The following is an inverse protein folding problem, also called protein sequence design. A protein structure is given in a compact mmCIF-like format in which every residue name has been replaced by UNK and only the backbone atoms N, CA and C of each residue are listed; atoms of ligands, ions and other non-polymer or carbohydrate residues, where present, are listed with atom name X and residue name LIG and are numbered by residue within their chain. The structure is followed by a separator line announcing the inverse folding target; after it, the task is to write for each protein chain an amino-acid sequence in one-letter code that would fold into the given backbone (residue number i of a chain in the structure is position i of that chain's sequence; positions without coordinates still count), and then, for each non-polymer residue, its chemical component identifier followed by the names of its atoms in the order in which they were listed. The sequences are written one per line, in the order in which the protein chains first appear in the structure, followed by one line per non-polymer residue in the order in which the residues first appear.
data_IF_653662860274
#
_entry.id   IF_653662860274
#
_cell.length_a   1.000
_cell.length_b   1.000
_cell.length_c   1.000
_cell.angle_alpha   90.00
_cell.angle_beta   90.00
_cell.angle_gamma   90.00
#
_symmetry.space_group_name_H-M   'P 1'
#
loop_
_entity.id
_entity.type
_entity.pdbx_description
1 polymer ?
#
# COMPACT_ATOMS: atom_id res chain seq x y z
N UNK A 1 14.45 7.43 -10.20
CA UNK A 1 14.21 6.57 -9.10
C UNK A 1 13.68 5.94 -9.13
N UNK A 2 12.47 5.05 -9.47
CA UNK A 2 11.79 3.93 -10.11
C UNK A 2 12.51 2.99 -10.66
N UNK A 3 13.14 3.53 -11.54
CA UNK A 3 14.41 2.24 -12.07
C UNK A 3 15.69 2.14 -11.26
N UNK A 4 15.91 3.08 -10.39
CA UNK A 4 16.77 2.37 -9.59
C UNK A 4 16.69 1.29 -8.38
N UNK A 5 15.59 1.67 -8.00
CA UNK A 5 14.43 0.22 -7.26
C UNK A 5 14.12 -0.76 -8.01
N UNK A 6 14.45 -1.26 -9.06
CA UNK A 6 13.92 -2.37 -9.97
C UNK A 6 12.43 -2.58 -9.35
N UNK A 7 11.31 -1.30 -9.92
CA UNK A 7 9.91 -1.57 -8.94
C UNK A 7 9.38 -2.28 -10.55
N UNK A 8 8.45 -3.26 -10.23
CA UNK A 8 7.64 -3.53 -11.08
C UNK A 8 6.17 -3.34 -10.14
N UNK A 9 5.18 -3.11 -11.81
CA UNK A 9 3.74 -3.38 -11.29
C UNK A 9 3.51 -4.69 -10.37
N UNK A 10 2.93 -4.63 -9.37
CA UNK A 10 2.78 -6.07 -8.31
C UNK A 10 1.64 -7.07 -9.27
N UNK A 11 0.58 -6.42 -10.04
CA UNK A 11 -0.09 -7.11 -10.28
C UNK A 11 0.57 -8.12 -12.02
N UNK A 12 1.44 -7.22 -12.46
CA UNK A 12 2.57 -7.89 -13.60
C UNK A 12 2.98 -8.86 -13.14
N UNK A 13 3.88 -8.46 -11.98
CA UNK A 13 4.95 -8.99 -11.66
C UNK A 13 4.56 -10.57 -10.57
N UNK A 14 3.14 -10.26 -9.97
CA UNK A 14 2.82 -11.61 -9.32
C UNK A 14 1.35 -12.03 -9.85
N UNK A 15 0.86 -11.50 -10.91
CA UNK A 15 -0.78 -12.08 -11.32
C UNK A 15 -1.66 -11.69 -10.02
N UNK A 16 -2.31 -13.55 -10.39
CA UNK A 16 -3.04 -13.72 -9.25
C UNK A 16 -2.35 -14.71 -7.82
N UNK A 17 -1.35 -14.85 -8.00
CA UNK A 17 -0.62 -15.50 -6.66
C UNK A 17 -0.85 -14.57 -5.30
N UNK A 18 -1.19 -15.93 -4.74
CA UNK A 18 -1.45 -15.04 -2.76
C UNK A 18 0.14 -14.46 -2.51
N UNK A 19 0.00 -13.62 -1.73
CA UNK A 19 0.68 -12.90 -1.37
C UNK A 19 0.95 -12.09 -0.23
N UNK A 20 1.90 -11.83 0.21
CA UNK A 20 1.91 -10.62 1.80
C UNK A 20 2.96 -9.72 1.28
N UNK A 21 2.49 -8.20 1.60
CA UNK A 21 3.59 -7.72 1.37
C UNK A 21 3.53 -6.52 2.55
N UNK A 22 4.72 -5.96 2.97
CA UNK A 22 5.05 -4.91 3.50
C UNK A 22 5.23 -3.52 3.00
N UNK A 23 4.18 -2.76 3.05
CA UNK A 23 4.27 -1.17 2.10
C UNK A 23 4.22 0.04 2.35
N UNK A 24 5.17 0.97 1.63
CA UNK A 24 5.08 2.08 2.59
C UNK A 24 4.63 3.50 1.37
N UNK A 25 3.65 3.89 1.21
CA UNK A 25 3.95 5.25 0.68
C UNK A 25 3.45 6.46 0.76
N UNK A 26 4.45 7.44 0.32
CA UNK A 26 4.37 8.80 0.15
C UNK A 26 4.11 9.81 -1.02
N UNK A 27 3.64 10.73 -1.27
CA UNK A 27 3.75 12.03 -2.46
C UNK A 27 3.40 11.17 -3.50
N UNK A 28 2.10 10.19 -3.60
CA UNK A 28 1.92 9.31 -4.47
C UNK A 28 2.37 8.60 -5.37
N UNK A 29 3.60 7.58 -4.43
CA UNK A 29 3.69 6.78 -5.07
C UNK A 29 4.16 5.68 -3.56
N UNK A 30 4.04 4.44 -3.89
CA UNK A 30 3.66 3.14 -3.15
C UNK A 30 4.59 1.96 -3.42
N UNK A 31 5.47 1.87 -2.55
CA UNK A 31 6.60 0.63 -2.73
C UNK A 31 6.25 -0.41 -1.64
N UNK A 32 6.54 -1.40 -2.18
CA UNK A 32 5.98 -2.71 -1.47
C UNK A 32 6.98 -3.65 -1.63
N UNK A 33 7.60 -4.63 -0.28
CA UNK A 33 8.59 -5.60 -0.29
C UNK A 33 7.39 -6.95 -0.13
N UNK A 34 7.65 -7.96 -1.32
CA UNK A 34 6.81 -8.97 -0.92
C UNK A 34 7.29 -10.39 -0.68
N UNK A 35 6.48 -11.31 0.16
CA UNK A 35 6.71 -12.27 0.32
C UNK A 35 5.75 -13.37 -0.62
N UNK A 36 5.88 -14.66 -1.22
CA UNK A 36 5.02 -15.25 -1.05
C UNK A 36 5.39 -16.99 -0.73
N UNK A 37 4.05 -17.53 -0.61
CA UNK A 37 3.93 -18.57 -0.44
C UNK A 37 4.17 -19.67 -1.25
N UNK A 38 5.04 -20.67 -1.11
CA UNK A 38 5.81 -21.78 -1.51
C UNK A 38 4.79 -22.84 -1.47
N UNK A 39 4.02 -23.96 -2.69
CA UNK A 39 3.34 -25.03 -2.81
C UNK A 39 3.65 -26.29 -1.53
N UNK A 40 4.99 -26.01 -0.77
CA UNK A 40 5.08 -26.70 0.44
C UNK A 40 5.00 -26.01 1.41
N UNK A 41 4.74 -24.55 1.67
CA UNK A 41 4.05 -23.91 3.05
C UNK A 41 5.30 -22.94 3.28
N UNK A 42 6.63 -22.44 2.98
CA UNK A 42 7.40 -21.99 3.24
C UNK A 42 7.21 -20.44 2.38
N UNK A 43 7.84 -19.90 3.39
CA UNK A 43 7.94 -18.33 2.96
C UNK A 43 8.82 -17.61 2.07
N UNK A 44 9.16 -16.75 0.64
CA UNK A 44 10.13 -16.45 0.44
C UNK A 44 9.81 -14.95 -0.20
N UNK A 45 11.38 -14.42 0.01
CA UNK A 45 10.91 -13.26 -0.21
C UNK A 45 11.16 -13.07 -1.60
N UNK A 46 10.13 -11.94 -2.49
CA UNK A 46 9.88 -12.07 -3.50
C UNK A 46 10.48 -11.02 -4.57
N UNK A 47 10.63 -9.80 -3.87
CA UNK A 47 11.30 -8.29 -4.25
C UNK A 47 10.16 -7.57 -4.57
N UNK A 48 10.36 -6.06 -4.80
CA UNK A 48 9.98 -4.68 -4.69
C UNK A 48 8.78 -5.00 -5.70
N UNK A 49 7.62 -4.34 -5.20
CA UNK A 49 6.27 -3.53 -6.34
C UNK A 49 6.10 -2.50 -6.41
N UNK A 50 5.42 -2.00 -7.00
CA UNK A 50 4.50 -0.65 -6.72
C UNK A 50 3.06 -0.98 -6.79
N UNK A 51 2.05 -0.73 -6.29
CA UNK A 51 1.06 -1.48 -5.95
C UNK A 51 -0.15 -0.04 -5.71
N UNK A 52 -1.25 -0.09 -6.79
CA UNK A 52 -1.67 0.70 -6.91
C UNK A 52 -2.50 1.16 -5.75
N UNK A 53 -3.63 -0.23 -5.14
CA UNK A 53 -4.38 -0.18 -3.56
C UNK A 53 -3.96 0.68 -2.99
N UNK A 54 -2.38 0.28 -2.40
CA UNK A 54 -1.39 0.90 -1.79
C UNK A 54 -1.16 2.50 -1.96
N UNK A 55 -2.19 3.25 -2.88
CA UNK A 55 -2.03 4.26 -2.74
C UNK A 55 -3.23 5.36 -1.94
N UNK A 56 -3.20 5.32 -0.35
CA UNK A 56 -3.94 5.85 -0.08
C UNK A 56 -3.83 7.32 -0.43
N UNK A 57 -4.87 7.71 0.20
CA UNK A 57 -5.13 9.76 0.03
C UNK A 57 -4.64 10.44 1.48
N UNK A 58 -3.18 10.75 1.32
CA UNK A 58 -2.81 11.17 2.68
C UNK A 58 -0.90 11.32 2.05
N UNK A 59 -0.14 12.25 3.56
CA UNK A 59 0.98 12.48 2.62
C UNK A 59 2.53 11.33 3.05
N UNK A 60 2.01 10.27 4.01
CA UNK A 60 2.69 9.22 3.92
C UNK A 60 1.68 8.19 4.50
N UNK A 61 2.00 6.95 4.31
CA UNK A 61 1.61 5.55 5.10
C UNK A 61 2.48 4.76 5.41
N UNK A 62 2.32 3.68 5.90
CA UNK A 62 2.80 2.38 5.70
C UNK A 62 2.16 1.31 6.30
N UNK A 63 1.97 -0.07 5.78
CA UNK A 63 1.14 -1.16 6.09
C UNK A 63 1.80 -2.43 5.84
N UNK A 64 0.61 -3.69 5.93
CA UNK A 64 0.94 -5.02 5.81
C UNK A 64 0.05 -4.92 5.21
N UNK A 65 -0.24 -6.04 3.74
CA UNK A 65 -1.32 -5.73 2.85
C UNK A 65 -1.24 -7.30 2.36
N UNK A 66 -2.06 -8.17 2.06
CA UNK A 66 -2.27 -9.47 1.63
C UNK A 66 -3.15 -9.33 0.35
N UNK A 67 -2.68 -10.19 -0.88
CA UNK A 67 -3.66 -10.60 -1.99
C UNK A 67 -3.85 -11.61 -2.85
N UNK A 68 -5.27 -11.98 -3.38
CA UNK A 68 -4.96 -13.46 -4.01
C UNK A 68 -5.87 -13.12 -4.90
N UNK A 69 -6.01 -13.71 -6.05
CA UNK A 69 -6.55 -13.55 -7.00
C UNK A 69 -7.17 -11.81 -7.07
N UNK A 70 -8.50 -11.85 -6.70
CA UNK A 70 -9.93 -10.95 -7.24
C UNK A 70 -9.41 -10.26 -5.27
N UNK A 71 -9.29 -10.74 -4.11
CA UNK A 71 -9.06 -10.51 -3.33
C UNK A 71 -8.16 -9.50 -2.70
N UNK A 72 -8.21 -8.48 -1.77
CA UNK A 72 -6.98 -7.93 -1.09
C UNK A 72 -7.24 -7.52 0.29
N UNK A 73 -6.70 -7.46 0.77
CA UNK A 73 -6.80 -7.21 2.27
C UNK A 73 -5.39 -5.98 2.97
N UNK A 74 -6.01 -5.09 3.75
CA UNK A 74 -4.65 -4.31 4.21
C UNK A 74 -4.95 -4.03 5.70
N UNK A 75 -4.20 -3.51 6.38
CA UNK A 75 -4.32 -2.65 7.75
C UNK A 75 -2.74 -1.83 7.15
N UNK A 76 -2.97 -0.53 7.80
CA UNK A 76 -1.74 0.52 8.11
C UNK A 76 -1.93 1.60 8.75
N UNK A 77 -0.86 2.35 9.01
CA UNK A 77 -1.44 4.08 9.88
C UNK A 77 -0.74 4.65 8.61
N UNK A 78 -1.58 5.50 8.70
CA UNK A 78 -1.34 6.81 7.93
C UNK A 78 -1.14 8.03 8.47
N UNK A 79 -0.19 8.97 7.92
CA UNK A 79 0.14 10.08 8.64
C UNK A 79 -0.51 11.36 7.22
N UNK A 80 -1.26 12.44 8.31
CA UNK A 80 -1.70 13.41 7.08
C UNK A 80 -1.46 14.51 7.91
N UNK A 81 -0.62 15.34 7.11
CA UNK A 81 -0.75 17.39 7.49
C UNK A 81 -1.82 17.66 6.47
N UNK A 82 -2.93 17.92 7.22
CA UNK A 82 -4.17 18.83 6.16
C UNK A 82 -3.77 20.68 6.10
N UNK A 83 -3.23 20.90 5.09
CA UNK A 83 -3.15 22.02 5.06
C UNK A 83 -4.30 23.22 5.10
N UNK A 84 -5.31 23.17 6.01
CA UNK A 84 -6.91 23.75 5.69
C UNK A 84 -6.64 24.85 4.75
N UNK A 85 -6.19 25.29 3.72
CA UNK A 85 -6.28 26.37 3.14
C UNK A 85 -8.27 26.99 2.82
N UNK A 86 -7.99 27.92 3.65
CA UNK A 86 -9.03 29.02 4.06
C UNK A 86 -10.54 28.91 4.29
N UNK A 87 -10.49 28.97 5.90
CA UNK A 87 -11.88 28.88 6.50
C UNK A 87 -11.53 29.39 8.08
N UNK A 88 -11.24 30.41 8.24
CA UNK A 88 -11.18 31.92 9.37
C UNK A 88 -10.12 31.26 10.60
N UNK A 89 -9.23 32.26 10.67
CA UNK A 89 -8.53 33.04 11.72
C UNK A 89 -7.69 31.55 12.49
N UNK A 90 -6.28 31.49 12.39
CA UNK A 90 -6.04 31.79 13.60
C UNK A 90 -5.22 30.45 14.07
N UNK A 91 -5.75 29.36 13.79
CA UNK A 91 -5.77 27.90 14.40
C UNK A 91 -4.91 27.08 13.64
N UNK A 92 -4.19 25.83 14.75
CA UNK A 92 -2.76 25.39 14.36
C UNK A 92 -2.67 23.90 13.12
N UNK A 93 -1.79 23.86 12.45
CA UNK A 93 -1.70 22.85 11.62
C UNK A 93 -2.07 21.57 11.88
N UNK A 94 -3.17 21.10 12.04
CA UNK A 94 -4.18 20.02 12.48
C UNK A 94 -3.20 18.26 12.04
N UNK A 95 -2.30 17.79 12.16
CA UNK A 95 -1.68 16.67 11.99
C UNK A 95 -2.42 15.64 13.08
N UNK A 96 -3.24 15.13 11.76
CA UNK A 96 -4.03 13.64 12.41
C UNK A 96 -3.38 12.64 12.07
N UNK A 97 -3.35 11.40 12.65
CA UNK A 97 -3.02 10.30 12.22
C UNK A 97 -4.31 8.93 12.81
N UNK A 98 -4.09 7.99 11.75
CA UNK A 98 -4.88 7.39 12.09
C UNK A 98 -4.88 5.64 11.53
N UNK A 99 -5.27 4.75 12.19
CA UNK A 99 -5.26 3.32 11.64
C UNK A 99 -6.35 2.80 10.60
N UNK A 100 -5.84 2.58 9.29
CA UNK A 100 -7.10 1.94 8.34
C UNK A 100 -6.56 0.94 8.21
N UNK A 101 -8.02 0.37 8.18
CA UNK A 101 -8.41 -1.62 7.77
C UNK A 101 -9.18 -1.30 6.23
N UNK A 102 -8.87 -2.07 5.27
CA UNK A 102 -9.40 -2.23 3.75
C UNK A 102 -9.77 -3.51 3.61
N UNK A 103 -10.42 -3.89 2.85
CA UNK A 103 -10.51 -5.28 2.27
C UNK A 103 -11.82 -4.88 0.83
N UNK A 104 -11.08 -5.36 -0.07
CA UNK A 104 -11.98 -5.37 -1.12
C UNK A 104 -11.72 -6.70 -1.98
N UNK A 105 -12.83 -6.69 -2.68
CA UNK A 105 -12.84 -8.07 -3.87
C UNK A 105 -13.63 -7.56 -5.16
N UNK A 106 -12.78 -7.61 -6.04
CA UNK A 106 -13.18 -7.17 -7.52
C UNK A 106 -13.66 -8.56 -8.18
N UNK A 107 -14.50 -8.93 -8.43
CA UNK A 107 -14.89 -10.60 -9.56
C UNK A 107 -14.79 -9.94 -10.44
N UNK A 108 -14.26 -10.74 -11.47
CA UNK A 108 -14.62 -10.72 -13.11
C UNK A 108 -15.32 -11.47 -13.90
N UNK A 109 -16.43 -11.07 -14.04
CA UNK A 109 -17.52 -11.78 -14.70
C UNK A 109 -17.59 -11.44 -16.02
#
# INVERSE_FOLDING_TARGET
VSDALGLRDGDEAFGQRGRWYVFAAASGRAVGLNMLRSQNGDWSRAGMSSDVNSKLIGDAQAGVAWRKGPMQASVGYIHREMKAKDVIMGMATQKDSMVALSFSLKPNW
#
